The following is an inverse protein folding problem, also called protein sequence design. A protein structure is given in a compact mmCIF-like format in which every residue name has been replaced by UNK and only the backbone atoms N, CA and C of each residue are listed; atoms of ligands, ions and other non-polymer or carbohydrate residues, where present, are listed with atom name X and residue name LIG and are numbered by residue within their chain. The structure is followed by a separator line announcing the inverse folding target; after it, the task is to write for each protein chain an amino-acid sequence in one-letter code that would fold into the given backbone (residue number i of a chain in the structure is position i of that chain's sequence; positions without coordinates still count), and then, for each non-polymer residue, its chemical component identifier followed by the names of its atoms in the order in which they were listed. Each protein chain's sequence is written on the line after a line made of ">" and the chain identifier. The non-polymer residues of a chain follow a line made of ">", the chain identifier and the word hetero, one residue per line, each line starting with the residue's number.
data_IF_669715272534
#
_entry.id   IF_669715272534
#
_cell.length_a   1.000
_cell.length_b   1.000
_cell.length_c   1.000
_cell.angle_alpha   90.00
_cell.angle_beta   90.00
_cell.angle_gamma   90.00
#
_symmetry.space_group_name_H-M   'P 1'
#
loop_
_entity.id
_entity.type
_entity.pdbx_description
1 polymer ?
#
# COMPACT_ATOMS: atom_id res chain seq x y z
N UNK A 1 13.10 -20.17 11.33
CA UNK A 1 12.75 -20.89 9.66
C UNK A 1 11.97 -20.55 8.96
N UNK A 2 11.99 -20.60 7.56
CA UNK A 2 10.94 -20.21 6.50
C UNK A 2 10.73 -21.15 6.00
N UNK A 3 8.90 -20.90 5.50
CA UNK A 3 8.19 -21.71 4.50
C UNK A 3 8.61 -21.64 3.39
N UNK A 4 9.06 -23.03 2.92
CA UNK A 4 9.85 -23.47 1.94
C UNK A 4 8.55 -23.40 0.35
N UNK A 5 8.58 -23.17 -0.38
CA UNK A 5 8.06 -23.26 -1.96
C UNK A 5 7.17 -24.70 -2.16
N UNK A 6 6.55 -25.02 -2.90
CA UNK A 6 6.13 -26.06 -3.65
C UNK A 6 6.51 -26.15 -5.17
N UNK A 7 7.68 -26.75 -5.23
CA UNK A 7 8.20 -27.04 -6.52
C UNK A 7 9.20 -28.54 -6.94
N UNK A 8 8.19 -29.05 -7.67
CA UNK A 8 8.50 -30.34 -8.15
C UNK A 8 7.51 -30.72 -9.06
N UNK A 9 6.26 -30.70 -8.84
CA UNK A 9 5.11 -31.34 -9.60
C UNK A 9 5.29 -30.08 -10.73
N UNK A 10 5.17 -28.94 -10.63
CA UNK A 10 4.60 -27.98 -11.74
C UNK A 10 6.20 -28.08 -12.74
N UNK A 11 7.47 -27.78 -12.16
CA UNK A 11 8.71 -28.24 -13.46
C UNK A 11 8.73 -29.47 -14.09
N UNK A 12 7.68 -30.28 -13.90
CA UNK A 12 7.79 -31.86 -14.50
C UNK A 12 6.20 -31.59 -15.52
N UNK A 13 5.41 -30.39 -15.45
CA UNK A 13 4.78 -30.01 -16.62
C UNK A 13 5.49 -29.26 -17.61
N UNK A 14 6.12 -28.75 -17.20
CA UNK A 14 7.03 -27.58 -18.27
C UNK A 14 8.32 -28.16 -19.27
N UNK A 15 8.73 -29.10 -18.71
CA UNK A 15 9.72 -30.02 -19.54
C UNK A 15 9.16 -30.74 -20.51
N UNK A 16 7.63 -30.94 -20.24
CA UNK A 16 6.84 -31.65 -21.51
C UNK A 16 6.91 -31.05 -22.38
N UNK A 17 6.53 -29.46 -22.54
CA UNK A 17 6.46 -28.65 -23.41
C UNK A 17 7.24 -27.43 -24.31
N UNK A 18 8.43 -28.12 -23.38
CA UNK A 18 9.51 -27.32 -24.18
C UNK A 18 10.94 -28.01 -24.51
N UNK A 19 11.26 -28.76 -25.51
CA UNK A 19 12.54 -29.50 -26.16
C UNK A 19 12.64 -30.49 -26.58
N UNK A 20 12.83 -30.87 -27.86
CA UNK A 20 12.97 -32.28 -28.45
C UNK A 20 13.59 -31.95 -29.65
N UNK A 21 14.96 -30.90 -29.82
CA UNK A 21 15.48 -31.30 -31.22
C UNK A 21 17.05 -31.49 -30.51
N UNK A 22 17.74 -32.50 -31.56
CA UNK A 22 19.25 -32.62 -31.55
C UNK A 22 19.70 -33.19 -30.45
N UNK A 23 20.58 -34.35 -30.92
CA UNK A 23 21.26 -35.35 -29.93
C UNK A 23 21.83 -36.63 -31.03
N UNK A 24 22.81 -36.37 -31.32
CA UNK A 24 23.21 -37.28 -32.55
C UNK A 24 23.98 -38.09 -31.25
N UNK A 25 23.51 -40.03 -31.52
CA UNK A 25 24.61 -40.97 -31.10
C UNK A 25 23.91 -42.12 -31.41
N UNK A 26 24.98 -42.57 -32.36
CA UNK A 26 25.35 -44.38 -32.64
C UNK A 26 23.91 -45.60 -32.84
N UNK A 27 24.14 -46.18 -33.72
CA UNK A 27 24.29 -47.37 -34.47
C UNK A 27 22.80 -48.36 -33.25
N UNK A 28 21.99 -48.77 -33.02
CA UNK A 28 21.15 -49.49 -32.69
C UNK A 28 20.58 -50.41 -33.48
N UNK A 29 20.08 -51.35 -34.56
CA UNK A 29 19.28 -51.89 -36.04
C UNK A 29 17.81 -52.14 -34.76
N UNK A 30 17.23 -51.33 -35.07
CA UNK A 30 15.47 -51.91 -35.21
C UNK A 30 14.81 -52.21 -36.08
N UNK A 31 13.85 -53.63 -36.02
CA UNK A 31 13.20 -53.98 -37.67
C UNK A 31 12.03 -52.85 -37.54
N UNK A 32 11.78 -52.85 -39.29
CA UNK A 32 10.77 -52.38 -39.87
C UNK A 32 9.53 -51.96 -39.05
N UNK A 33 8.81 -51.21 -39.12
CA UNK A 33 7.68 -51.00 -38.34
C UNK A 33 6.37 -51.79 -38.83
N UNK A 34 5.40 -52.41 -38.58
CA UNK A 34 4.57 -53.17 -39.01
C UNK A 34 3.13 -52.12 -40.11
N UNK A 35 2.47 -52.87 -40.93
CA UNK A 35 1.29 -51.70 -41.40
C UNK A 35 0.81 -51.02 -40.29
N UNK A 36 0.23 -51.93 -39.42
CA UNK A 36 -0.59 -51.14 -38.16
C UNK A 36 -0.14 -49.86 -37.46
N UNK A 37 1.39 -49.45 -37.32
CA UNK A 37 1.89 -48.70 -36.44
C UNK A 37 1.83 -47.42 -37.46
N UNK A 38 1.77 -47.76 -38.83
CA UNK A 38 1.55 -46.63 -39.66
C UNK A 38 1.00 -45.60 -39.79
N UNK A 39 -0.81 -46.67 -39.70
CA UNK A 39 -1.88 -45.90 -39.46
C UNK A 39 -2.50 -44.93 -38.49
N UNK A 40 -1.90 -45.73 -37.14
CA UNK A 40 -2.19 -44.82 -35.96
C UNK A 40 -1.46 -43.65 -36.03
N UNK A 41 0.00 -43.55 -36.51
CA UNK A 41 0.68 -42.25 -36.50
C UNK A 41 0.09 -41.10 -37.82
N UNK A 42 -0.36 -42.06 -38.69
CA UNK A 42 -0.90 -40.86 -39.84
C UNK A 42 -2.63 -39.92 -39.37
N UNK A 43 -3.34 -40.91 -38.35
CA UNK A 43 -4.86 -40.27 -37.89
C UNK A 43 -4.27 -40.01 -36.46
N UNK A 44 -3.59 -39.80 -36.21
CA UNK A 44 -2.87 -38.93 -34.95
C UNK A 44 -2.26 -37.22 -35.60
N UNK A 45 -1.52 -37.37 -36.33
CA UNK A 45 -0.87 -36.07 -37.36
C UNK A 45 -1.92 -35.94 -38.01
N UNK A 46 -2.81 -36.28 -38.62
CA UNK A 46 -3.88 -35.66 -39.33
C UNK A 46 -4.77 -34.82 -38.87
N UNK A 47 -5.37 -35.30 -37.22
CA UNK A 47 -6.11 -34.74 -36.19
C UNK A 47 -5.35 -33.79 -35.57
N UNK A 48 -3.96 -33.93 -35.33
CA UNK A 48 -3.29 -32.47 -34.85
C UNK A 48 -3.18 -31.18 -36.23
N UNK A 49 -2.65 -32.01 -37.29
CA UNK A 49 -2.95 -30.81 -38.41
C UNK A 49 -4.55 -30.12 -38.39
N UNK A 50 -5.59 -30.49 -37.64
CA UNK A 50 -7.33 -30.01 -38.28
C UNK A 50 -7.04 -29.49 -37.20
N UNK A 51 -6.86 -29.88 -35.62
CA UNK A 51 -6.92 -29.31 -34.59
C UNK A 51 -5.70 -27.68 -34.76
N UNK A 52 -4.58 -27.79 -35.22
CA UNK A 52 -3.79 -26.63 -35.93
C UNK A 52 -4.26 -25.65 -36.93
N UNK A 53 -5.52 -25.83 -37.72
CA UNK A 53 -5.40 -25.09 -38.60
C UNK A 53 -6.98 -24.68 -37.31
N UNK A 54 -7.74 -25.30 -36.80
CA UNK A 54 -8.61 -24.56 -36.22
C UNK A 54 -7.88 -23.47 -34.97
N UNK A 55 -6.94 -23.76 -34.27
CA UNK A 55 -6.93 -22.93 -33.34
C UNK A 55 -6.05 -21.87 -34.21
N UNK A 56 -5.29 -22.13 -35.40
CA UNK A 56 -5.20 -21.00 -36.38
C UNK A 56 -5.79 -19.81 -36.60
N UNK A 57 -7.04 -20.32 -36.96
CA UNK A 57 -8.51 -19.40 -37.45
C UNK A 57 -8.72 -18.72 -36.16
N UNK A 58 -8.92 -19.39 -34.35
CA UNK A 58 -8.70 -18.93 -33.56
C UNK A 58 -8.36 -17.61 -33.22
N UNK A 59 -6.52 -17.93 -33.72
CA UNK A 59 -5.76 -17.20 -33.04
C UNK A 59 -5.46 -15.59 -34.17
N UNK A 60 -6.24 -16.10 -35.65
CA UNK A 60 -6.23 -14.72 -36.47
C UNK A 60 -7.57 -14.14 -35.85
N UNK A 61 -8.84 -14.49 -35.58
CA UNK A 61 -9.57 -13.96 -35.17
C UNK A 61 -9.40 -12.96 -33.51
N UNK A 62 -8.29 -13.70 -32.78
CA UNK A 62 -7.59 -12.59 -31.48
C UNK A 62 -6.83 -11.87 -32.12
N UNK A 63 -6.17 -12.02 -33.37
CA UNK A 63 -5.05 -10.81 -33.61
C UNK A 63 -5.73 -9.77 -34.22
N UNK A 64 -6.68 -10.00 -34.63
CA UNK A 64 -7.51 -8.75 -35.46
C UNK A 64 -8.39 -8.08 -34.32
N UNK A 65 -9.24 -8.92 -33.41
CA UNK A 65 -9.62 -7.65 -32.17
C UNK A 65 -8.34 -7.24 -31.13
N UNK A 66 -7.24 -7.96 -31.00
CA UNK A 66 -6.09 -7.56 -30.22
C UNK A 66 -5.24 -6.04 -31.02
N UNK A 67 -5.52 -5.99 -32.26
CA UNK A 67 -5.17 -5.05 -33.27
C UNK A 67 -6.01 -4.15 -33.39
N UNK A 68 -6.97 -4.41 -33.13
CA UNK A 68 -8.13 -2.66 -33.21
C UNK A 68 -8.05 -2.56 -31.42
N UNK A 69 -8.08 -3.18 -30.25
CA UNK A 69 -7.96 -2.85 -29.11
C UNK A 69 -6.18 -2.25 -28.91
N UNK A 70 -5.44 -2.94 -29.89
CA UNK A 70 -3.46 -1.51 -29.25
C UNK A 70 -3.90 -0.48 -30.33
N UNK A 71 -4.23 -0.48 -31.17
CA UNK A 71 -4.64 0.81 -31.72
C UNK A 71 -5.33 1.91 -30.99
N UNK A 72 -6.57 1.48 -30.74
CA UNK A 72 -7.45 2.23 -29.74
C UNK A 72 -6.90 2.47 -28.91
N UNK A 73 -5.77 2.01 -27.80
CA UNK A 73 -5.30 2.25 -26.78
C UNK A 73 -3.99 3.02 -26.69
N UNK A 74 -3.36 2.71 -27.41
CA UNK A 74 -1.94 3.10 -27.86
C UNK A 74 -1.65 3.63 -29.60
N UNK A 75 -1.59 5.14 -29.45
CA UNK A 75 -1.71 6.09 -30.92
C UNK A 75 -0.65 5.77 -31.56
N UNK A 76 0.34 5.45 -31.30
CA UNK A 76 1.45 5.35 -31.86
C UNK A 76 1.86 4.21 -33.00
N UNK A 77 1.22 4.20 -34.17
CA UNK A 77 1.71 3.13 -35.48
C UNK A 77 0.85 2.83 -36.32
N UNK A 78 -0.49 3.77 -36.43
CA UNK A 78 -1.42 3.12 -37.10
C UNK A 78 -1.62 4.03 -38.93
N UNK A 79 -1.07 3.63 -39.52
CA UNK A 79 -0.58 4.27 -41.09
C UNK A 79 -2.28 4.93 -41.86
N UNK A 80 -2.76 5.83 -42.26
CA UNK A 80 -3.53 5.84 -42.37
C UNK A 80 -3.58 5.59 -44.07
N UNK A 81 -5.34 5.16 -44.22
CA UNK A 81 -5.53 4.41 -45.91
C UNK A 81 -7.00 5.46 -45.62
N UNK A 82 -7.19 6.25 -47.17
CA UNK A 82 -8.44 7.09 -47.12
C UNK A 82 -9.48 6.46 -47.60
N UNK A 83 -10.77 7.33 -46.92
CA UNK A 83 -11.49 7.19 -47.05
C UNK A 83 -13.09 6.67 -48.61
N UNK A 84 -13.79 5.72 -47.97
CA UNK A 84 -15.25 7.21 -48.12
C UNK A 84 -16.20 6.37 -47.28
N UNK A 85 -17.44 7.32 -46.99
CA UNK A 85 -18.45 6.88 -46.08
C UNK A 85 -19.36 6.09 -45.96
N UNK A 86 -20.09 5.32 -44.69
CA UNK A 86 -21.17 4.76 -44.69
C UNK A 86 -21.59 4.99 -43.31
N UNK A 87 -23.00 4.89 -42.83
CA UNK A 87 -23.21 5.64 -41.84
C UNK A 87 -23.05 4.92 -40.57
N UNK A 88 -22.51 5.91 -39.97
CA UNK A 88 -22.18 5.67 -38.25
C UNK A 88 -23.41 5.28 -37.20
N UNK A 89 -23.43 4.14 -37.09
CA UNK A 89 -24.36 3.68 -35.66
C UNK A 89 -23.57 4.63 -34.66
N UNK A 90 -24.03 5.09 -33.86
CA UNK A 90 -22.95 6.19 -32.61
C UNK A 90 -22.94 5.69 -32.14
N UNK A 91 -22.04 4.22 -31.51
CA UNK A 91 -21.72 3.70 -30.43
C UNK A 91 -20.94 4.79 -29.77
N UNK A 92 -22.16 5.60 -28.86
CA UNK A 92 -21.66 6.43 -27.59
C UNK A 92 -21.14 5.42 -26.89
N UNK A 93 -19.89 5.29 -26.61
CA UNK A 93 -19.40 4.37 -25.36
C UNK A 93 -20.01 5.23 -24.17
N UNK A 94 -20.97 4.62 -22.96
CA UNK A 94 -21.75 5.05 -22.08
C UNK A 94 -20.75 5.55 -21.43
N UNK A 95 -20.70 6.52 -21.02
CA UNK A 95 -19.58 7.41 -20.06
C UNK A 95 -19.53 6.99 -19.12
N UNK A 96 -18.31 5.83 -18.78
CA UNK A 96 -18.30 5.09 -17.50
C UNK A 96 -18.45 6.22 -16.34
N UNK A 97 -19.47 5.96 -15.91
CA UNK A 97 -20.06 7.41 -14.84
C UNK A 97 -19.25 7.16 -13.33
N UNK A 98 -19.01 8.24 -12.86
CA UNK A 98 -18.42 8.05 -11.76
C UNK A 98 -18.84 6.79 -10.77
N UNK A 99 -20.57 7.19 -10.97
CA UNK A 99 -21.49 6.24 -10.16
C UNK A 99 -21.26 4.71 -10.24
N UNK A 100 -20.16 4.31 -11.19
CA UNK A 100 -19.54 2.65 -11.09
C UNK A 100 -18.32 2.28 -10.78
N UNK A 101 -17.98 3.54 -10.87
CA UNK A 101 -16.45 3.67 -9.79
C UNK A 101 -17.30 3.42 -8.19
N UNK A 102 -18.27 3.78 -7.58
CA UNK A 102 -18.43 4.04 -6.24
C UNK A 102 -19.33 2.89 -6.17
N UNK A 103 -20.03 2.28 -6.98
CA UNK A 103 -20.30 0.66 -6.70
C UNK A 103 -19.09 -0.07 -6.79
N UNK A 104 -18.27 0.12 -7.49
CA UNK A 104 -16.66 -1.01 -7.46
C UNK A 104 -16.09 -0.93 -6.04
N UNK A 105 -15.97 0.67 -5.66
CA UNK A 105 -15.46 1.30 -4.42
C UNK A 105 -16.52 0.60 -3.04
N UNK A 106 -17.49 0.50 -3.43
CA UNK A 106 -18.54 0.23 -1.97
C UNK A 106 -18.36 -1.14 -1.99
N UNK A 107 -18.42 -2.45 -2.98
CA UNK A 107 -18.07 -3.78 -3.34
C UNK A 107 -16.95 -3.94 -2.74
N UNK A 108 -15.94 -3.53 -3.03
CA UNK A 108 -14.40 -3.62 -2.70
C UNK A 108 -14.49 -3.48 -1.26
N UNK A 109 -14.98 -2.40 -0.64
CA UNK A 109 -14.77 -1.69 0.78
C UNK A 109 -15.67 -2.99 1.36
N UNK A 110 -16.71 -3.61 0.83
CA UNK A 110 -17.63 -4.44 1.31
C UNK A 110 -16.59 -5.82 1.92
N UNK A 111 -16.01 -6.40 0.84
CA UNK A 111 -14.98 -7.21 0.97
C UNK A 111 -13.85 -6.82 2.07
N UNK A 112 -13.58 -5.86 2.58
CA UNK A 112 -12.37 -5.39 3.21
C UNK A 112 -12.35 -3.73 4.13
N UNK A 113 -11.46 -3.96 4.98
CA UNK A 113 -11.82 -2.53 5.85
C UNK A 113 -11.31 -1.01 4.90
N UNK A 114 -12.25 -0.74 4.50
CA UNK A 114 -12.18 0.60 3.81
C UNK A 114 -12.55 1.44 4.71
N UNK A 115 -12.03 2.78 5.06
CA UNK A 115 -12.69 4.07 5.71
C UNK A 115 -11.65 5.11 4.87
N UNK A 116 -12.69 6.56 5.31
CA UNK A 116 -12.40 7.38 4.49
C UNK A 116 -10.91 8.36 4.31
N UNK A 117 -10.13 7.81 5.40
CA UNK A 117 -8.66 8.27 5.37
C UNK A 117 -7.91 7.24 4.87
N UNK A 118 -8.10 5.89 4.25
CA UNK A 118 -7.73 4.99 3.92
C UNK A 118 -7.33 3.98 5.11
N UNK A 119 -7.06 4.21 6.40
CA UNK A 119 -6.30 3.84 7.35
C UNK A 119 -7.42 3.72 8.55
N UNK A 120 -8.11 2.56 8.76
CA UNK A 120 -9.02 2.49 9.94
C UNK A 120 -9.01 2.94 11.30
N UNK A 121 -7.90 2.47 11.52
CA UNK A 121 -6.86 2.99 12.60
C UNK A 121 -7.22 4.35 13.01
N UNK A 122 -7.26 5.10 12.26
CA UNK A 122 -7.55 6.93 12.27
C UNK A 122 -9.12 7.66 12.34
N UNK A 123 -9.24 7.86 13.38
CA UNK A 123 -10.52 8.57 13.20
C UNK A 123 -11.21 9.85 13.10
N UNK A 124 -10.20 10.45 13.82
CA UNK A 124 -10.35 12.50 13.62
C UNK A 124 -11.44 12.69 14.25
N UNK A 125 -11.81 12.30 15.25
CA UNK A 125 -12.94 12.81 16.16
C UNK A 125 -12.66 14.28 17.01
N UNK A 126 -12.57 15.07 15.49
CA UNK A 126 -11.98 16.85 16.54
C UNK A 126 -13.46 17.30 17.85
N UNK A 127 -14.41 16.73 17.25
CA UNK A 127 -15.73 17.21 18.00
C UNK A 127 -15.60 16.75 19.66
N UNK A 128 -15.33 15.65 19.51
CA UNK A 128 -15.40 14.77 21.01
C UNK A 128 -14.30 14.95 21.83
N UNK A 129 -12.74 15.66 20.57
CA UNK A 129 -11.92 15.76 21.54
C UNK A 129 -12.03 16.98 22.58
N UNK A 130 -12.90 18.32 21.33
CA UNK A 130 -13.15 19.60 22.09
C UNK A 130 -14.16 19.56 23.43
N UNK A 131 -15.22 18.38 23.25
CA UNK A 131 -15.83 18.59 23.88
C UNK A 131 -15.56 17.44 25.48
N UNK A 132 -14.59 16.81 25.65
CA UNK A 132 -14.01 15.99 26.12
C UNK A 132 -12.90 17.15 26.85
N UNK A 133 -12.15 17.74 26.45
CA UNK A 133 -11.31 18.96 26.62
C UNK A 133 -12.08 20.19 27.38
N UNK A 134 -12.94 20.38 26.91
CA UNK A 134 -13.78 21.45 27.63
C UNK A 134 -14.46 20.72 28.41
N UNK A 135 -14.96 19.70 29.07
CA UNK A 135 -15.66 19.18 30.15
C UNK A 135 -14.20 18.48 31.53
N UNK A 136 -13.58 17.87 31.12
CA UNK A 136 -12.56 17.26 32.06
C UNK A 136 -11.21 17.99 32.14
N UNK A 137 -10.56 18.52 31.13
CA UNK A 137 -9.41 19.95 31.64
C UNK A 137 -9.55 21.20 32.19
N UNK A 138 -9.62 21.13 33.31
CA UNK A 138 -9.87 22.39 34.12
C UNK A 138 -8.68 23.38 34.45
N UNK A 139 -8.87 24.49 34.69
CA UNK A 139 -7.97 25.78 34.54
C UNK A 139 -6.85 25.70 32.81
N UNK A 140 -7.14 25.25 31.92
CA UNK A 140 -5.81 24.94 31.22
C UNK A 140 -6.99 25.85 29.52
N UNK A 141 -7.84 27.02 29.84
CA UNK A 141 -8.51 27.85 28.84
C UNK A 141 -7.82 27.60 27.33
N UNK A 142 -6.35 28.53 27.71
CA UNK A 142 -5.49 28.80 26.66
C UNK A 142 -5.22 27.24 26.11
N UNK A 143 -4.47 26.30 26.84
CA UNK A 143 -4.11 25.19 26.32
C UNK A 143 -5.17 24.45 25.13
N UNK A 144 -6.53 24.39 25.50
CA UNK A 144 -7.78 24.41 24.93
C UNK A 144 -7.53 25.02 24.13
N UNK A 145 -8.05 25.93 23.96
CA UNK A 145 -8.28 26.66 22.65
C UNK A 145 -7.08 26.69 21.32
N UNK A 146 -5.84 26.30 22.15
CA UNK A 146 -4.21 26.22 20.92
C UNK A 146 -4.61 24.93 20.51
N UNK A 147 -4.85 23.53 21.37
CA UNK A 147 -4.41 22.68 20.70
C UNK A 147 -5.67 22.40 19.79
N UNK A 148 -7.01 22.91 19.98
CA UNK A 148 -7.95 22.23 19.45
C UNK A 148 -7.78 22.94 17.76
N UNK A 149 -7.37 24.50 17.64
CA UNK A 149 -7.32 25.01 16.90
C UNK A 149 -6.02 24.40 15.85
N UNK A 150 -4.87 23.96 16.63
CA UNK A 150 -4.21 23.36 15.95
C UNK A 150 -3.66 22.21 14.99
N UNK A 151 -4.53 21.25 16.11
CA UNK A 151 -4.87 19.60 15.58
C UNK A 151 -5.93 20.04 14.31
N UNK A 152 -7.29 20.79 14.37
CA UNK A 152 -8.22 20.70 13.19
C UNK A 152 -7.33 21.43 12.32
N UNK A 153 -6.81 22.42 12.26
CA UNK A 153 -6.43 23.38 11.26
C UNK A 153 -5.00 21.97 10.60
N UNK A 154 -4.38 21.37 11.48
CA UNK A 154 -3.62 19.94 10.73
C UNK A 154 -4.36 18.84 9.86
N UNK A 155 -5.43 18.64 10.75
CA UNK A 155 -6.11 17.47 9.75
C UNK A 155 -6.90 18.21 9.03
N UNK A 156 -7.57 19.20 8.69
CA UNK A 156 -8.00 19.46 7.41
C UNK A 156 -7.56 20.23 6.48
N UNK A 157 -5.61 20.13 6.76
CA UNK A 157 -4.78 20.50 5.06
C UNK A 157 -4.48 19.24 4.75
N UNK A 158 -4.89 18.85 3.50
CA UNK A 158 -5.03 17.72 2.72
C UNK A 158 -3.48 17.65 2.37
N UNK A 159 -2.42 18.26 2.26
CA UNK A 159 -1.15 17.94 2.40
C UNK A 159 -0.32 19.44 2.93
N UNK A 160 -0.17 18.60 4.61
CA UNK A 160 0.54 19.61 5.40
C UNK A 160 2.33 19.58 4.90
N UNK A 161 2.71 20.96 5.13
CA UNK A 161 4.23 21.09 4.86
C UNK A 161 5.42 20.44 5.41
N UNK A 162 4.88 20.43 7.28
CA UNK A 162 5.59 19.92 8.01
C UNK A 162 4.59 19.10 9.02
N UNK A 163 5.07 18.17 9.43
CA UNK A 163 4.44 17.58 10.86
C UNK A 163 4.13 18.43 11.83
N UNK A 164 3.03 18.03 12.43
CA UNK A 164 2.48 18.61 13.58
C UNK A 164 3.38 18.79 14.80
N UNK A 165 3.89 19.42 15.55
CA UNK A 165 4.78 19.89 16.85
C UNK A 165 4.15 20.38 17.62
N UNK A 166 3.33 19.97 19.06
CA UNK A 166 3.24 20.58 20.06
C UNK A 166 4.14 20.02 21.14
N UNK A 167 4.54 21.02 22.07
CA UNK A 167 5.30 20.78 23.37
C UNK A 167 4.25 21.57 23.92
N UNK A 168 3.90 20.79 25.42
CA UNK A 168 3.34 20.79 26.56
C UNK A 168 4.11 21.25 27.63
N UNK A 169 4.63 22.26 27.88
CA UNK A 169 5.42 23.30 29.46
C UNK A 169 4.04 23.12 30.07
N UNK A 170 4.67 23.33 31.57
CA UNK A 170 3.90 23.48 33.03
C UNK A 170 4.61 22.15 34.06
N UNK A 171 4.03 22.81 35.50
CA UNK A 171 3.98 22.04 36.48
C UNK A 171 3.84 20.42 36.26
N UNK A 172 4.15 19.50 37.39
CA UNK A 172 3.85 18.31 37.39
C UNK A 172 2.25 18.25 37.82
N UNK A 173 1.58 17.60 37.49
CA UNK A 173 0.40 17.11 37.59
C UNK A 173 -0.76 18.25 37.09
N UNK A 174 -0.51 19.26 36.29
CA UNK A 174 -0.99 20.39 35.32
C UNK A 174 -2.04 19.65 34.12
N UNK A 175 -1.69 18.27 34.36
CA UNK A 175 -2.55 17.46 32.87
C UNK A 175 -2.03 17.64 31.37
N UNK A 176 -0.72 17.67 31.28
CA UNK A 176 0.22 17.29 29.89
C UNK A 176 -0.16 15.91 29.83
N UNK A 177 -0.15 15.00 30.40
CA UNK A 177 -0.32 13.26 29.93
C UNK A 177 -1.66 12.96 29.61
N UNK A 178 -2.57 13.84 30.56
CA UNK A 178 -4.07 13.53 30.39
C UNK A 178 -4.33 14.15 29.19
N UNK A 179 -4.31 15.17 28.36
CA UNK A 179 -4.44 15.50 27.16
C UNK A 179 -3.95 14.96 25.90
N UNK A 180 -2.43 14.01 26.29
CA UNK A 180 -1.60 13.31 25.42
C UNK A 180 -2.84 12.07 25.14
N UNK A 181 -3.14 12.14 25.91
CA UNK A 181 -4.51 10.49 26.19
C UNK A 181 -5.41 10.89 25.57
N UNK A 182 -6.05 11.88 25.99
CA UNK A 182 -7.43 12.39 25.13
C UNK A 182 -6.99 12.43 23.75
N UNK A 183 -5.89 13.47 23.09
CA UNK A 183 -5.39 13.36 22.01
C UNK A 183 -5.44 12.12 21.24
N UNK A 184 -4.59 10.69 21.90
CA UNK A 184 -4.47 9.81 20.81
C UNK A 184 -5.80 9.17 21.05
N UNK A 185 -6.85 9.09 22.36
CA UNK A 185 -8.48 8.55 22.04
C UNK A 185 -9.31 9.05 21.04
N UNK A 186 -8.91 10.24 20.77
CA UNK A 186 -10.24 10.89 20.01
C UNK A 186 -9.92 10.49 18.38
N UNK A 187 -8.00 11.12 18.26
CA UNK A 187 -7.08 10.56 16.76
C UNK A 187 -7.60 9.24 16.62
N UNK A 188 -7.42 8.27 17.66
CA UNK A 188 -7.02 6.78 16.99
C UNK A 188 -8.17 5.79 18.08
N UNK A 189 -8.58 4.93 17.09
CA UNK A 189 -9.92 4.13 17.42
C UNK A 189 -9.30 3.38 18.85
N UNK A 190 -7.92 2.87 18.88
CA UNK A 190 -7.29 2.22 20.09
C UNK A 190 -6.71 2.83 21.12
N UNK A 191 -6.69 4.21 20.86
CA UNK A 191 -5.87 5.65 21.30
C UNK A 191 -4.60 5.23 21.65
N UNK A 192 -3.74 5.13 22.66
CA UNK A 192 -2.78 4.95 23.22
C UNK A 192 -1.99 3.68 22.55
N UNK A 193 -3.05 2.72 22.69
CA UNK A 193 -2.83 1.39 22.00
C UNK A 193 -2.97 1.04 20.77
N UNK A 194 -3.20 1.90 19.73
CA UNK A 194 -3.28 1.91 18.69
C UNK A 194 -1.56 1.58 18.05
N UNK A 195 -1.53 0.97 16.91
CA UNK A 195 -0.42 0.66 16.52
C UNK A 195 0.28 1.63 15.56
N UNK A 196 -0.19 2.94 15.03
CA UNK A 196 -0.30 4.13 14.85
C UNK A 196 0.49 5.00 15.74
N UNK A 197 0.05 4.50 17.75
CA UNK A 197 0.84 5.60 18.48
C UNK A 197 1.78 4.52 18.85
N UNK A 198 2.95 5.97 19.28
CA UNK A 198 4.24 5.29 20.27
C UNK A 198 4.43 6.32 20.98
N UNK A 199 4.33 5.77 22.55
CA UNK A 199 4.89 6.53 23.77
C UNK A 199 5.81 6.05 23.65
N UNK A 200 6.98 6.86 23.71
CA UNK A 200 8.47 6.74 24.65
C UNK A 200 8.65 8.07 26.15
N UNK A 201 8.65 7.24 27.09
CA UNK A 201 9.00 7.85 28.50
C UNK A 201 10.74 7.95 28.57
N UNK A 202 11.31 8.83 28.38
CA UNK A 202 12.34 9.08 28.57
C UNK A 202 13.38 8.20 29.34
N UNK A 203 13.13 8.39 30.98
CA UNK A 203 13.81 7.59 31.90
C UNK A 203 13.88 6.40 31.94
N UNK A 204 12.64 5.67 30.91
CA UNK A 204 12.32 3.87 31.07
C UNK A 204 12.94 3.75 29.74
N UNK A 205 13.01 4.70 28.49
CA UNK A 205 13.74 3.99 27.59
C UNK A 205 15.09 4.07 26.96
N UNK A 206 15.53 5.66 27.89
CA UNK A 206 16.71 5.87 27.64
C UNK A 206 17.17 6.29 28.67
N UNK A 207 17.67 5.26 29.58
CA UNK A 207 17.78 5.53 31.24
C UNK A 207 19.24 5.61 31.23
N UNK A 208 20.10 5.60 30.11
CA UNK A 208 21.80 5.61 30.62
C UNK A 208 22.59 6.41 29.45
N UNK A 209 23.18 7.38 29.58
CA UNK A 209 24.14 7.95 28.23
C UNK A 209 25.08 7.57 27.72
N UNK A 210 25.33 6.13 28.42
CA UNK A 210 26.38 5.17 27.84
C UNK A 210 26.11 4.43 26.15
N UNK A 211 24.66 5.02 26.30
CA UNK A 211 24.01 3.68 25.42
C UNK A 211 23.28 4.57 24.04
N UNK A 212 23.26 6.22 23.80
CA UNK A 212 22.71 6.96 23.15
C UNK A 212 22.71 6.93 22.04
N UNK A 213 23.92 6.69 20.87
CA UNK A 213 23.70 6.36 20.39
C UNK A 213 23.42 5.07 19.80
N UNK A 214 22.95 3.78 20.78
CA UNK A 214 22.03 2.46 20.07
C UNK A 214 20.86 3.27 20.15
N UNK A 215 20.38 4.22 21.21
CA UNK A 215 19.09 4.51 21.05
C UNK A 215 18.57 5.65 20.09
N UNK A 216 19.71 6.27 19.12
CA UNK A 216 19.29 7.00 18.32
C UNK A 216 19.40 6.20 17.23
N UNK A 217 19.91 4.42 16.76
CA UNK A 217 19.61 4.02 16.08
C UNK A 217 18.00 3.16 16.25
N UNK A 218 17.84 3.06 17.12
CA UNK A 218 16.28 2.19 17.45
C UNK A 218 15.46 3.44 17.20
N UNK A 219 15.35 4.39 17.63
CA UNK A 219 14.21 5.65 17.63
C UNK A 219 13.88 5.72 15.80
N UNK A 220 15.19 5.72 15.52
CA UNK A 220 15.14 6.42 14.16
C UNK A 220 14.12 5.22 13.09
N UNK A 221 14.88 4.03 13.50
CA UNK A 221 14.03 2.37 13.30
C UNK A 221 12.53 2.44 13.04
N UNK A 222 12.65 2.72 14.53
CA UNK A 222 10.49 2.85 15.04
C UNK A 222 10.09 3.87 14.71
N UNK A 223 10.61 5.14 14.38
CA UNK A 223 9.72 6.39 13.94
C UNK A 223 9.76 6.15 12.26
N UNK A 224 10.62 5.51 11.57
CA UNK A 224 10.52 5.03 10.29
C UNK A 224 9.75 4.00 9.97
N UNK A 225 9.91 2.74 10.92
CA UNK A 225 8.98 1.62 10.53
C UNK A 225 7.50 1.99 10.73
N UNK A 226 7.29 2.62 11.62
CA UNK A 226 5.79 3.46 12.37
C UNK A 226 5.03 4.59 11.46
N UNK A 227 5.95 5.38 10.65
CA UNK A 227 5.18 6.22 9.42
C UNK A 227 5.15 5.36 8.40
N UNK A 228 5.92 4.53 8.28
CA UNK A 228 5.37 3.90 7.17
C UNK A 228 4.22 2.91 7.01
N UNK A 229 3.92 2.21 8.14
CA UNK A 229 2.53 1.77 8.89
C UNK A 229 1.38 2.97 8.52
N UNK A 230 1.73 3.80 8.93
CA UNK A 230 0.64 4.83 9.01
C UNK A 230 0.92 5.92 9.20
N UNK A 231 0.60 6.69 7.66
CA UNK A 231 0.91 7.92 7.35
C UNK A 231 0.49 9.14 8.46
N UNK A 232 -0.74 9.07 9.06
CA UNK A 232 -0.93 9.83 10.56
C UNK A 232 -0.32 8.62 11.75
N UNK A 233 0.74 9.12 12.05
CA UNK A 233 1.29 8.43 12.97
C UNK A 233 1.25 9.05 14.18
N UNK A 234 1.21 8.97 15.50
CA UNK A 234 1.17 9.82 16.76
C UNK A 234 2.54 9.57 17.57
N UNK A 235 3.43 10.09 17.67
CA UNK A 235 4.45 9.63 18.74
C UNK A 235 4.79 11.35 19.56
N UNK A 236 4.46 10.06 21.27
CA UNK A 236 4.86 11.07 22.25
C UNK A 236 5.69 11.00 23.09
N UNK A 237 7.04 11.70 23.54
CA UNK A 237 7.89 12.25 24.31
C UNK A 237 7.52 12.62 25.78
N UNK A 238 7.33 11.33 26.31
CA UNK A 238 7.02 12.10 28.19
C UNK A 238 8.16 12.05 28.75
N UNK A 239 8.35 12.99 29.70
CA UNK A 239 9.37 13.56 30.54
C UNK A 239 10.45 14.19 29.57
N UNK A 240 10.61 14.68 28.44
CA UNK A 240 11.14 15.57 27.17
C UNK A 240 12.34 15.91 27.32
N UNK A 241 12.08 16.87 28.83
CA UNK A 241 13.13 17.69 29.33
C UNK A 241 14.26 16.83 29.97
N UNK A 242 14.15 15.56 30.21
CA UNK A 242 14.94 14.83 30.51
C UNK A 242 15.49 14.12 28.99
N UNK A 243 14.93 14.31 27.99
CA UNK A 243 15.97 13.65 27.12
C UNK A 243 16.97 14.28 26.69
N UNK A 244 18.31 13.34 26.77
CA UNK A 244 19.58 13.58 25.95
C UNK A 244 19.54 14.20 24.53
N UNK A 245 19.67 15.28 24.58
CA UNK A 245 20.13 16.44 23.45
C UNK A 245 20.58 15.57 22.17
N UNK A 246 21.35 14.91 21.82
CA UNK A 246 21.80 14.09 21.11
C UNK A 246 20.31 13.04 20.56
N UNK A 247 19.26 12.58 21.33
CA UNK A 247 18.20 12.02 20.51
C UNK A 247 17.37 12.93 19.81
N UNK A 248 17.16 14.37 20.46
CA UNK A 248 16.54 14.90 20.00
C UNK A 248 17.34 15.23 18.43
N UNK A 249 18.63 15.80 18.07
CA UNK A 249 19.31 15.57 16.67
C UNK A 249 18.88 14.48 15.96
N UNK A 250 18.18 13.23 16.48
CA UNK A 250 17.59 11.96 15.88
C UNK A 250 16.08 12.09 15.28
N UNK A 251 15.53 13.20 15.71
CA UNK A 251 13.69 12.92 15.49
C UNK A 251 14.16 14.22 14.47
N UNK A 252 14.76 15.09 14.81
CA UNK A 252 14.72 16.85 13.94
C UNK A 252 14.82 16.66 12.04
N UNK A 253 14.90 15.60 11.80
CA UNK A 253 14.60 15.25 10.40
C UNK A 253 13.35 14.72 9.67
N UNK A 254 13.17 14.30 10.51
CA UNK A 254 11.16 13.78 10.56
C UNK A 254 10.45 14.51 11.11
N UNK A 255 10.54 15.78 11.30
CA UNK A 255 9.78 16.91 11.72
C UNK A 255 9.72 18.25 10.89
N UNK A 256 10.73 18.37 9.50
CA UNK A 256 10.91 18.79 8.63
C UNK A 256 11.14 18.36 7.03
N UNK A 257 11.38 17.10 6.86
CA UNK A 257 11.47 16.56 5.63
C UNK A 257 9.94 16.30 5.29
N UNK A 258 10.12 16.24 3.53
CA UNK A 258 9.12 16.54 2.78
C UNK A 258 8.41 15.13 2.63
N UNK A 259 9.27 13.70 2.77
CA UNK A 259 8.64 12.90 2.57
C UNK A 259 7.49 12.04 4.11
N UNK A 260 8.00 13.37 4.93
CA UNK A 260 7.21 12.47 6.88
C UNK A 260 6.48 14.14 7.15
N UNK A 261 5.43 13.87 6.13
CA UNK A 261 4.29 15.47 6.56
C UNK A 261 3.39 14.87 7.33
N UNK A 262 3.00 14.14 7.27
CA UNK A 262 1.63 13.86 8.61
C UNK A 262 1.93 12.92 9.67
N UNK A 263 2.97 13.05 9.97
CA UNK A 263 3.13 12.48 11.83
C UNK A 263 2.11 13.70 12.82
N UNK A 264 2.29 13.31 13.91
CA UNK A 264 1.88 14.44 14.93
C UNK A 264 2.76 14.11 16.02
N UNK A 265 3.60 14.82 16.75
CA UNK A 265 4.82 14.97 17.67
C UNK A 265 4.53 15.33 18.57
N UNK A 266 4.09 15.35 19.91
CA UNK A 266 4.30 15.45 21.38
C UNK A 266 5.28 15.92 22.32
N UNK A 267 5.46 16.31 22.76
CA UNK A 267 6.40 16.74 23.85
C UNK A 267 5.74 16.82 24.94
N UNK A 268 5.88 16.19 26.17
CA UNK A 268 5.24 16.40 27.42
C UNK A 268 6.46 17.04 28.46
#
# INVERSE_FOLDING_TARGET
>A
MGPGLPSRRLLLLLLLLLGGSGGQGSRGTRPPPGPWEEEGARWVRARYEAVKKQLGAVGAVSRQYWQYLACRVWQEGCQEQKEQPSPRPGWSLPLVGQDYLEILSAWYCSFGKCCKTGDCRVVNNITGLEADLNRQLHGQHLAKKVIIQAVQGFLQSPRPEKALVLSFHGWSGTGKNFVARMLASHLYRDGLRSECVRLFISLFHFPHHKYVDLYKAQLKKQISETVQLCKQSLFIFDEAEKLHFRLLDAIKPFLGQVDYRRPIFLFL
#
